data_IF_176347112604
#
_entry.id   IF_176347112604
#
_cell.length_a   1.000
_cell.length_b   1.000
_cell.length_c   1.000
_cell.angle_alpha   90.00
_cell.angle_beta   90.00
_cell.angle_gamma   90.00
#
_symmetry.space_group_name_H-M   'P 1'
#
loop_
_entity.id
_entity.type
_entity.pdbx_description
1 polymer ?
#
# COMPACT_ATOMS: atom_id res chain seq x y z
N UNK A 1 -0.39 10.74 -10.84
CA UNK A 1 -0.11 10.52 -9.62
C UNK A 1 0.31 8.74 -9.60
N UNK A 2 1.46 8.63 -8.91
CA UNK A 2 2.01 7.41 -8.80
C UNK A 2 1.86 6.55 -7.67
N UNK A 3 0.94 5.08 -7.81
CA UNK A 3 0.41 4.61 -6.40
C UNK A 3 1.25 2.94 -6.42
N UNK A 4 2.12 2.86 -5.81
CA UNK A 4 2.62 1.32 -5.62
C UNK A 4 2.24 0.48 -3.97
N UNK A 5 1.39 0.07 -4.43
CA UNK A 5 1.13 -1.20 -3.15
C UNK A 5 1.68 -2.39 -2.96
N UNK A 6 2.75 -2.35 -1.99
CA UNK A 6 3.75 -3.24 -1.30
C UNK A 6 2.97 -4.19 -0.87
N UNK A 7 3.36 -5.75 -1.42
CA UNK A 7 2.68 -7.03 -0.61
C UNK A 7 1.37 -7.35 -0.76
N UNK A 8 0.77 -8.29 -1.50
CA UNK A 8 -0.54 -8.51 -2.15
C UNK A 8 -1.35 -9.66 -1.32
N UNK A 9 -0.67 -10.37 -0.04
CA UNK A 9 -1.37 -11.37 0.82
C UNK A 9 -2.05 -10.47 2.08
N UNK A 10 -2.25 -11.13 2.80
CA UNK A 10 -3.45 -10.55 3.85
C UNK A 10 -4.06 -9.36 4.01
N UNK A 11 -3.62 -8.33 4.60
CA UNK A 11 -3.96 -6.82 4.55
C UNK A 11 -3.86 -6.40 2.84
N UNK A 12 -2.32 -6.38 2.15
CA UNK A 12 -2.57 -6.21 1.01
C UNK A 12 -3.55 -6.56 -0.08
N UNK A 13 -3.99 -7.93 0.10
CA UNK A 13 -4.81 -8.28 -0.89
C UNK A 13 -6.19 -6.85 -1.23
N UNK A 14 -7.02 -6.73 0.07
CA UNK A 14 -7.73 -6.32 0.13
C UNK A 14 -7.73 -4.57 0.00
N UNK A 15 -6.72 -4.02 0.73
CA UNK A 15 -6.28 -2.76 -0.29
C UNK A 15 -6.24 -2.81 -1.57
N UNK A 16 -5.97 -3.42 -2.54
CA UNK A 16 -5.47 -3.25 -3.82
C UNK A 16 -6.92 -3.35 -4.53
N UNK A 17 -8.39 -3.87 -3.74
CA UNK A 17 -9.40 -3.50 -4.11
C UNK A 17 -9.76 -2.12 -3.98
N UNK A 18 -9.08 -1.40 -2.59
CA UNK A 18 -9.67 -0.51 -2.29
C UNK A 18 -9.19 1.00 -3.48
N UNK A 19 -8.00 0.23 -3.61
CA UNK A 19 -6.72 1.63 -4.51
C UNK A 19 -7.43 1.55 -6.01
N UNK A 20 -7.97 -0.06 -6.44
CA UNK A 20 -8.52 0.20 -7.37
C UNK A 20 -9.69 0.92 -8.05
N UNK A 21 -10.63 0.80 -6.69
CA UNK A 21 -11.59 1.92 -6.84
C UNK A 21 -11.25 3.67 -6.51
N UNK A 22 -10.47 3.68 -5.87
CA UNK A 22 -9.82 4.98 -5.34
C UNK A 22 -9.19 5.35 -7.13
N UNK A 23 -8.16 4.83 -8.03
CA UNK A 23 -7.39 4.88 -9.08
C UNK A 23 -9.13 5.38 -10.22
N UNK A 24 -10.42 4.72 -9.95
CA UNK A 24 -10.98 5.16 -10.49
C UNK A 24 -12.00 6.35 -10.60
N UNK A 25 -12.45 6.78 -9.22
CA UNK A 25 -12.72 7.86 -8.57
C UNK A 25 -12.07 9.04 -8.66
N UNK A 26 -9.87 8.95 -9.11
CA UNK A 26 -9.58 10.16 -9.03
C UNK A 26 -9.40 10.21 -10.86
N UNK A 27 -9.00 9.16 -11.79
CA UNK A 27 -9.48 9.27 -13.25
C UNK A 27 -11.02 9.97 -13.45
N UNK A 28 -11.93 9.80 -12.88
CA UNK A 28 -13.11 10.60 -13.47
C UNK A 28 -13.02 11.89 -12.78
N UNK A 29 -11.90 12.76 -11.97
CA UNK A 29 -11.73 13.84 -10.96
C UNK A 29 -11.08 14.58 -12.68
N UNK A 30 -10.06 13.70 -13.41
CA UNK A 30 -8.94 14.35 -14.39
C UNK A 30 -7.32 14.04 -13.78
N UNK A 31 -7.78 13.32 -12.56
CA UNK A 31 -6.24 12.66 -12.10
C UNK A 31 -5.59 11.36 -12.51
N UNK A 32 -4.96 11.64 -13.08
CA UNK A 32 -4.08 10.16 -14.06
C UNK A 32 -3.06 10.17 -12.87
N UNK A 33 -3.55 7.96 -12.52
CA UNK A 33 -2.94 7.13 -12.11
C UNK A 33 -2.75 6.11 -12.04
N UNK A 34 -0.60 5.84 -11.87
CA UNK A 34 -0.69 4.72 -12.31
C UNK A 34 -0.54 3.88 -10.92
N UNK A 35 -0.93 2.73 -10.85
CA UNK A 35 -1.11 1.72 -9.83
C UNK A 35 -0.28 0.80 -10.23
N UNK A 36 1.45 0.45 -9.20
CA UNK A 36 1.79 -0.78 -9.65
C UNK A 36 1.25 -1.73 -8.18
N UNK A 37 1.51 -3.30 -8.46
CA UNK A 37 1.14 -4.25 -7.20
C UNK A 37 2.55 -4.97 -7.67
N UNK A 38 3.25 -5.13 -6.24
CA UNK A 38 4.31 -6.09 -6.36
C UNK A 38 4.39 -6.90 -5.02
N UNK A 39 4.37 -8.04 -5.32
CA UNK A 39 4.60 -9.53 -4.79
C UNK A 39 5.46 -10.42 -5.93
N UNK A 40 6.12 -11.20 -4.65
CA UNK A 40 6.80 -12.19 -5.24
C UNK A 40 6.64 -13.44 -5.00
N UNK A 41 5.27 -13.47 -3.99
CA UNK A 41 4.84 -14.77 -4.03
C UNK A 41 3.86 -15.26 -4.48
N UNK A 42 3.57 -17.15 -4.79
CA UNK A 42 2.40 -17.63 -5.38
C UNK A 42 1.23 -17.72 -4.36
N UNK A 43 0.00 -17.48 -4.89
CA UNK A 43 -1.18 -18.10 -3.97
C UNK A 43 -0.84 -19.83 -3.74
N UNK A 44 -0.91 -19.51 -2.34
CA UNK A 44 -0.77 -20.80 -1.70
C UNK A 44 -2.71 -21.21 -1.18
N UNK A 45 -2.77 -22.49 -0.96
CA UNK A 45 -4.30 -23.15 -0.96
C UNK A 45 -4.66 -22.31 0.55
N UNK A 46 -3.81 -22.27 1.85
CA UNK A 46 -4.53 -21.04 2.68
C UNK A 46 -4.78 -20.31 2.83
N UNK A 47 -4.20 -19.46 1.68
CA UNK A 47 -4.79 -17.95 1.24
C UNK A 47 -5.77 -17.93 0.92
N UNK A 48 -6.55 -18.82 0.20
CA UNK A 48 -8.34 -18.75 0.24
C UNK A 48 -9.03 -18.81 1.21
N UNK A 49 -10.48 -17.43 0.83
CA UNK A 49 -11.04 -17.12 1.65
C UNK A 49 -10.49 -16.80 3.20
N UNK A 50 -8.75 -16.46 3.09
CA UNK A 50 -8.60 -15.15 4.11
C UNK A 50 -8.00 -14.09 3.44
N UNK A 51 -7.19 -14.20 2.01
CA UNK A 51 -6.89 -13.13 1.14
C UNK A 51 -7.93 -13.04 0.28
N UNK A 52 -8.18 -11.88 -0.69
CA UNK A 52 -8.81 -12.19 -1.87
C UNK A 52 -8.37 -12.91 -2.84
N UNK A 53 -8.49 -13.93 -3.06
CA UNK A 53 -8.10 -15.54 -3.89
C UNK A 53 -8.50 -16.44 -3.65
N UNK A 54 -8.87 -17.26 -4.95
CA UNK A 54 -9.85 -17.84 -5.44
C UNK A 54 -9.16 -19.50 -5.10
N UNK A 55 -9.77 -20.56 -5.41
CA UNK A 55 -8.91 -21.73 -5.24
C UNK A 55 -8.42 -22.00 -6.64
N UNK A 56 -8.83 -21.23 -7.77
CA UNK A 56 -8.57 -21.20 -9.28
C UNK A 56 -7.61 -20.34 -9.58
N UNK A 57 -6.76 -19.60 -8.22
CA UNK A 57 -5.34 -19.02 -8.34
C UNK A 57 -4.42 -19.64 -8.20
N UNK A 58 -4.50 -20.61 -7.04
CA UNK A 58 -3.45 -21.21 -6.85
C UNK A 58 -2.14 -21.54 -7.56
N UNK A 59 -0.98 -21.54 -7.00
CA UNK A 59 0.09 -21.39 -8.47
C UNK A 59 0.17 -20.22 -8.85
N UNK A 60 -0.44 -19.66 -9.18
CA UNK A 60 -0.47 -17.99 -9.62
C UNK A 60 0.60 -16.72 -8.98
N UNK A 61 0.77 -15.86 -9.26
CA UNK A 61 1.81 -14.86 -8.70
C UNK A 61 0.44 -14.21 -7.86
N UNK A 62 0.27 -13.65 -6.91
CA UNK A 62 -0.60 -12.88 -6.11
C UNK A 62 -0.54 -11.20 -7.31
N UNK A 63 0.43 -10.61 -6.98
CA UNK A 63 0.23 -9.38 -7.81
C UNK A 63 -0.33 -9.83 -9.28
N UNK A 64 -0.01 -10.29 -9.89
CA UNK A 64 0.02 -10.36 -11.37
C UNK A 64 -1.75 -11.20 -10.92
N UNK A 65 -2.24 -11.90 -10.49
CA UNK A 65 -3.92 -12.16 -10.59
C UNK A 65 -4.73 -11.11 -9.67
N UNK A 66 -3.66 -10.58 -8.58
CA UNK A 66 -5.17 -9.29 -8.33
C UNK A 66 -5.18 -7.98 -9.57
N UNK A 67 -4.26 -8.00 -10.27
CA UNK A 67 -4.11 -6.99 -11.24
C UNK A 67 -5.10 -7.49 -12.24
N UNK A 68 -4.84 -8.51 -13.25
CA UNK A 68 -5.18 -8.75 -13.71
C UNK A 68 -7.14 -9.24 -13.49
N UNK A 69 -7.73 -9.52 -12.31
CA UNK A 69 -9.00 -9.15 -11.95
C UNK A 69 -9.68 -7.68 -11.67
N UNK A 70 -8.76 -6.79 -10.78
CA UNK A 70 -9.17 -6.00 -11.07
C UNK A 70 -8.98 -4.77 -11.86
N UNK A 71 -8.27 -4.85 -13.03
CA UNK A 71 -8.48 -4.85 -14.45
C UNK A 71 -9.94 -5.30 -15.45
N UNK A 72 -9.89 -6.35 -14.63
CA UNK A 72 -10.98 -6.94 -15.70
C UNK A 72 -12.24 -6.45 -14.89
N UNK A 73 -12.55 -6.47 -13.80
CA UNK A 73 -14.00 -5.42 -12.88
C UNK A 73 -13.94 -3.98 -12.44
N UNK A 74 -12.77 -3.65 -12.92
CA UNK A 74 -13.00 -1.97 -12.94
C UNK A 74 -12.74 -1.41 -14.10
N UNK A 75 -12.28 -1.78 -15.42
CA UNK A 75 -12.04 -1.36 -15.92
C UNK A 75 -10.65 -0.87 -16.37
N UNK A 76 -9.71 -0.94 -15.02
CA UNK A 76 -8.35 0.01 -14.87
C UNK A 76 -7.21 -0.73 -15.45
N UNK A 77 -6.21 0.18 -15.47
CA UNK A 77 -4.61 -0.34 -16.24
C UNK A 77 -3.81 -0.39 -14.66
N UNK A 78 -3.81 -1.38 -13.93
CA UNK A 78 -3.13 -1.95 -12.46
C UNK A 78 -1.91 -2.68 -13.16
N UNK A 79 -0.51 -2.36 -13.38
CA UNK A 79 0.40 -2.97 -13.47
C UNK A 79 0.58 -4.19 -12.38
N UNK A 80 1.38 -5.05 -12.31
CA UNK A 80 2.12 -5.76 -11.73
C UNK A 80 3.52 -6.55 -12.12
N UNK A 81 4.39 -6.50 -10.71
CA UNK A 81 5.11 -7.29 -10.63
C UNK A 81 5.29 -8.31 -9.84
N UNK A 82 6.23 -9.57 -10.53
CA UNK A 82 5.98 -10.58 -9.69
C UNK A 82 7.44 -10.98 -9.12
N UNK A 83 7.92 -10.04 -8.87
CA UNK A 83 9.20 -9.77 -8.38
C UNK A 83 9.38 -9.69 -7.12
N UNK A 84 10.40 -10.19 -6.04
CA UNK A 84 10.97 -9.59 -4.70
C UNK A 84 10.95 -8.30 -4.53
N UNK A 85 11.18 -7.48 -3.27
CA UNK A 85 11.51 -6.09 -3.64
C UNK A 85 13.19 -5.69 -3.28
N UNK A 86 14.09 -5.76 -4.46
CA UNK A 86 15.30 -5.74 -4.30
C UNK A 86 15.87 -4.07 -5.16
N UNK A 87 14.77 -3.61 -6.45
CA UNK A 87 15.71 -3.29 -7.15
C UNK A 87 15.30 -1.50 -6.59
N UNK A 88 16.22 -0.45 -6.93
CA UNK A 88 16.42 0.91 -5.89
C UNK A 88 15.71 2.07 -6.74
N UNK A 89 14.86 1.48 -7.37
CA UNK A 89 14.00 2.68 -7.95
C UNK A 89 12.23 2.70 -8.39
N UNK A 90 12.07 1.38 -7.65
CA UNK A 90 10.53 0.66 -8.19
C UNK A 90 9.31 2.03 -7.66
N UNK A 91 9.17 2.73 -6.81
CA UNK A 91 8.54 3.47 -6.38
C UNK A 91 8.74 5.20 -6.68
N UNK A 92 9.62 5.68 -7.73
CA UNK A 92 9.82 6.81 -7.96
C UNK A 92 9.82 6.68 -9.40
N UNK A 93 8.17 8.19 -10.36
CA UNK A 93 7.90 8.19 -11.29
C UNK A 93 8.42 9.82 -10.80
N UNK A 94 9.62 10.17 -11.82
CA UNK A 94 9.88 11.82 -12.12
C UNK A 94 8.73 12.65 -12.02
N UNK A 95 8.71 13.85 -10.95
CA UNK A 95 7.59 14.83 -11.53
C UNK A 95 6.24 14.25 -11.22
N UNK A 96 6.01 12.84 -10.32
CA UNK A 96 4.87 12.63 -9.64
C UNK A 96 4.81 12.75 -8.03
N UNK A 97 3.47 13.10 -7.67
CA UNK A 97 3.27 12.63 -6.68
C UNK A 97 3.06 11.35 -6.37
N UNK A 98 4.45 10.61 -5.29
CA UNK A 98 4.62 9.36 -5.65
C UNK A 98 4.26 8.64 -4.08
N UNK A 99 3.57 7.95 -3.97
CA UNK A 99 2.84 7.21 -2.63
C UNK A 99 3.19 5.41 -2.69
N UNK A 100 3.90 5.16 -1.57
CA UNK A 100 4.16 3.41 -1.65
C UNK A 100 3.30 3.42 -0.45
N UNK A 101 2.08 1.58 -0.55
CA UNK A 101 1.45 1.58 0.09
C UNK A 101 1.90 0.27 0.77
N UNK A 102 2.88 0.25 1.90
CA UNK A 102 3.55 -0.94 2.72
C UNK A 102 2.24 -2.02 3.28
N UNK A 103 2.42 -3.17 2.73
CA UNK A 103 1.63 -4.31 3.54
C UNK A 103 2.39 -5.50 3.52
N UNK A 104 3.35 -5.18 4.22
CA UNK A 104 4.47 -6.49 3.82
C UNK A 104 4.38 -6.77 5.57
N UNK A 105 4.50 -8.23 6.05
CA UNK A 105 4.58 -8.86 7.21
C UNK A 105 6.00 -9.11 7.42
N UNK A 106 7.26 -9.07 6.69
CA UNK A 106 8.50 -9.06 7.36
C UNK A 106 8.91 -7.66 7.71
N UNK A 107 9.96 -7.84 8.57
CA UNK A 107 10.62 -6.73 8.97
C UNK A 107 11.69 -5.87 7.84
N UNK A 108 11.99 -7.04 7.17
CA UNK A 108 13.46 -6.74 6.43
C UNK A 108 12.55 -5.81 4.85
N UNK A 109 11.70 -6.39 4.51
CA UNK A 109 10.61 -5.69 3.17
C UNK A 109 10.42 -4.59 3.61
N UNK A 110 10.20 -4.04 5.10
CA UNK A 110 9.55 -3.10 5.91
C UNK A 110 10.91 -2.42 5.53
N UNK A 111 12.28 -2.53 6.29
CA UNK A 111 13.36 -1.79 6.18
C UNK A 111 13.47 -1.26 4.58
N UNK A 112 13.41 -2.42 3.77
CA UNK A 112 13.68 -1.67 2.63
C UNK A 112 12.88 -0.90 1.80
N UNK A 113 11.44 -0.29 2.25
CA UNK A 113 10.71 0.86 2.04
C UNK A 113 11.20 1.93 2.46
N UNK A 114 11.41 1.68 4.04
CA UNK A 114 11.80 3.04 4.66
C UNK A 114 13.09 3.44 4.28
N UNK A 115 14.33 2.68 4.05
CA UNK A 115 15.42 3.42 3.12
C UNK A 115 15.15 3.70 1.67
N UNK A 116 13.97 3.49 0.92
CA UNK A 116 13.67 4.17 -0.15
C UNK A 116 12.79 5.60 -0.02
N UNK A 117 12.16 5.73 1.03
CA UNK A 117 11.60 6.88 1.59
C UNK A 117 12.70 7.87 2.10
N UNK A 118 13.55 7.46 2.63
CA UNK A 118 14.63 8.43 3.17
C UNK A 118 16.00 8.63 1.81
N UNK A 119 15.62 7.96 1.18
CA UNK A 119 16.40 8.33 -0.14
C UNK A 119 15.51 9.33 -1.13
N UNK A 120 15.06 9.07 -1.24
CA UNK A 120 13.75 10.18 -1.94
C UNK A 120 13.60 11.65 -1.33
N UNK A 121 14.10 11.64 -0.08
CA UNK A 121 14.17 12.99 0.22
C UNK A 121 12.95 13.85 0.48
N UNK A 122 11.65 13.08 0.77
CA UNK A 122 10.62 13.91 0.74
C UNK A 122 9.60 13.63 -0.76
N UNK A 123 10.15 13.09 -1.89
CA UNK A 123 9.42 13.27 -2.65
C UNK A 123 8.64 11.23 -3.07
N UNK A 124 8.77 10.86 -2.13
CA UNK A 124 7.65 9.63 -1.74
C UNK A 124 7.27 9.67 -0.27
N UNK A 125 6.25 9.48 -0.72
CA UNK A 125 5.22 9.42 0.33
C UNK A 125 4.98 7.65 1.50
N UNK A 126 5.23 7.38 2.32
CA UNK A 126 4.67 6.18 2.98
C UNK A 126 3.69 5.77 4.17
N UNK A 127 2.67 5.04 3.20
CA UNK A 127 1.41 4.16 4.40
C UNK A 127 2.13 3.58 4.64
N UNK A 128 2.50 2.91 5.80
CA UNK A 128 2.76 1.52 6.50
C UNK A 128 1.78 1.17 6.42
N UNK A 129 0.91 0.21 6.31
CA UNK A 129 -0.01 -1.04 6.65
C UNK A 129 0.13 -2.23 7.28
N UNK A 130 1.27 -2.93 7.19
CA UNK A 130 1.98 -3.78 7.78
C UNK A 130 1.44 -4.18 9.02
N UNK A 131 1.00 -5.59 9.29
CA UNK A 131 1.11 -5.90 10.65
C UNK A 131 2.15 -6.73 11.24
N UNK A 132 2.48 -6.23 12.34
CA UNK A 132 3.16 -7.04 13.44
C UNK A 132 2.62 -8.24 14.73
N UNK A 133 2.53 -9.39 14.33
CA UNK A 133 1.47 -9.91 15.02
C UNK A 133 -0.31 -9.66 15.42
N UNK A 134 -0.40 -9.41 16.52
CA UNK A 134 -1.68 -8.63 17.21
C UNK A 134 -1.16 -7.04 17.33
N UNK A 135 -0.66 -6.36 16.76
CA UNK A 135 -0.58 -4.78 16.84
C UNK A 135 -0.76 -4.50 15.01
N UNK A 136 -1.65 -3.99 15.19
CA UNK A 136 -2.03 -3.10 13.87
C UNK A 136 -1.92 -1.78 14.01
N UNK A 137 -0.48 -0.95 12.83
CA UNK A 137 -0.40 -0.03 13.56
C UNK A 137 -0.28 0.80 12.03
N UNK A 138 -1.14 1.12 11.69
CA UNK A 138 -0.92 2.45 10.20
C UNK A 138 -0.64 3.42 11.00
N UNK A 139 0.97 3.94 9.29
CA UNK A 139 1.77 5.20 9.85
C UNK A 139 1.52 5.61 8.00
N UNK A 140 1.20 6.79 8.64
CA UNK A 140 1.82 7.43 7.39
C UNK A 140 2.97 8.56 7.72
N UNK A 141 3.90 8.60 6.53
CA UNK A 141 5.20 9.46 6.65
C UNK A 141 6.08 9.09 5.01
N UNK A 142 6.42 11.12 5.24
CA UNK A 142 7.46 10.88 4.18
C UNK A 142 8.98 10.95 4.49
N UNK A 143 8.63 10.84 5.84
CA UNK A 143 10.04 10.27 6.84
C UNK A 143 10.23 9.12 7.15
N UNK A 144 11.07 8.20 7.30
CA UNK A 144 11.21 6.69 7.83
C UNK A 144 11.20 6.77 9.78
N UNK A 145 10.80 7.91 10.69
CA UNK A 145 10.92 7.78 12.12
C UNK A 145 9.31 7.15 12.13
N UNK A 146 9.77 6.05 13.51
CA UNK A 146 8.89 6.05 14.41
C UNK A 146 8.36 7.48 15.66
N UNK A 147 10.00 7.85 16.04
CA UNK A 147 9.86 8.57 17.37
C UNK A 147 8.74 9.99 16.79
N UNK A 148 8.94 10.52 15.60
CA UNK A 148 8.26 12.08 14.97
C UNK A 148 6.77 11.53 14.91
N UNK A 149 6.43 10.34 14.37
CA UNK A 149 4.82 10.21 14.39
C UNK A 149 3.84 10.73 15.68
N UNK A 150 4.42 10.17 17.07
CA UNK A 150 4.02 10.73 18.01
C UNK A 150 3.87 12.29 18.58
N UNK A 151 4.86 12.57 17.56
CA UNK A 151 4.98 14.48 17.45
C UNK A 151 3.86 15.29 17.13
N UNK A 152 3.39 14.40 15.74
CA UNK A 152 2.38 15.00 14.75
C UNK A 152 1.17 15.08 14.41
N UNK A 153 0.84 13.57 15.54
CA UNK A 153 -1.36 13.25 15.68
C UNK A 153 -1.25 14.24 16.98
N UNK A 154 -1.47 14.88 17.66
CA UNK A 154 -2.65 15.73 18.77
C UNK A 154 -3.47 15.65 17.57
N UNK A 155 -4.58 14.49 17.59
CA UNK A 155 -5.75 15.06 17.28
C UNK A 155 -6.40 16.22 18.47
N UNK A 156 -6.59 17.59 18.34
CA UNK A 156 -7.77 17.96 19.32
C UNK A 156 -8.67 17.41 19.43
N UNK A 157 -8.42 16.24 21.05
CA UNK A 157 -9.90 16.80 21.55
C UNK A 157 -10.39 18.26 21.99
N UNK A 158 -11.09 18.72 21.77
CA UNK A 158 -11.93 19.74 21.97
C UNK A 158 -12.55 19.70 23.16
N UNK A 159 -11.62 19.93 24.26
CA UNK A 159 -12.57 19.61 25.58
C UNK A 159 -13.59 20.73 25.55
N UNK A 160 -14.54 20.39 25.56
CA UNK A 160 -15.90 20.93 25.74
C UNK A 160 -15.81 21.87 26.74
N UNK A 161 -16.13 23.15 26.36
CA UNK A 161 -16.40 24.43 27.26
C UNK A 161 -17.11 23.55 28.02
N UNK A 162 -17.27 23.33 29.43
CA UNK A 162 -18.34 23.87 29.91
C UNK A 162 -18.27 25.35 30.35
N UNK A 163 -19.80 25.40 30.20
CA UNK A 163 -20.32 26.96 30.52
C UNK A 163 -21.13 26.61 31.90
N UNK A 164 -20.77 26.79 32.62
CA UNK A 164 -21.49 27.39 33.59
C UNK A 164 -22.43 28.48 33.83
N UNK A 165 -23.75 28.50 33.66
CA UNK A 165 -24.77 29.26 34.65
C UNK A 165 -25.92 28.51 35.05
#
# INVERSE_FOLDING_TARGET
MSLTLMGCGGTGSHLASGLAALTLALEERGVSTDVLLIDGDAVEPKNVGRQLFRTADVGRNKAETLAARLNAAFGTRIGAAAQAIDRRDTFHQPNAFNVVVGAVDNPAARALIAAQVKKAAGQLWWLDCGSEGLRDAQRLSDRPQPALFRRRLRFGVGRGTGLDD
#
